data_IF_394665388511
#
_entry.id   IF_394665388511
#
_cell.length_a   1.000
_cell.length_b   1.000
_cell.length_c   1.000
_cell.angle_alpha   90.00
_cell.angle_beta   90.00
_cell.angle_gamma   90.00
#
_symmetry.space_group_name_H-M   'P 1'
#
loop_
_entity.id
_entity.type
_entity.pdbx_description
1 polymer ?
#
# COMPACT_ATOMS: atom_id res chain seq x y z
N UNK A 1 17.39 -17.61 -6.99
CA UNK A 1 17.62 -16.30 -5.87
C UNK A 1 16.42 -16.12 -5.54
N UNK A 2 16.15 -16.52 -3.90
CA UNK A 2 15.06 -16.10 -3.12
C UNK A 2 15.79 -14.93 -2.64
N UNK A 3 15.10 -13.87 -3.09
CA UNK A 3 14.98 -12.58 -2.31
C UNK A 3 14.39 -12.36 -1.30
N UNK A 4 14.64 -12.46 -0.12
CA UNK A 4 13.88 -12.09 1.01
C UNK A 4 13.55 -10.91 1.46
N UNK A 5 11.79 -10.97 1.39
CA UNK A 5 10.99 -9.88 1.30
C UNK A 5 11.71 -8.54 2.13
N UNK A 6 12.10 -9.16 3.48
CA UNK A 6 12.17 -7.89 4.42
C UNK A 6 13.27 -7.36 3.75
N UNK A 7 13.85 -7.79 3.07
CA UNK A 7 15.65 -7.04 2.67
C UNK A 7 15.01 -5.94 1.46
N UNK A 8 14.41 -6.19 0.51
CA UNK A 8 13.27 -5.77 0.00
C UNK A 8 12.89 -4.18 0.59
N UNK A 9 11.86 -4.54 1.60
CA UNK A 9 11.26 -3.82 2.52
C UNK A 9 12.21 -2.70 3.65
N UNK A 10 13.72 -2.99 3.68
CA UNK A 10 13.88 -2.54 4.85
C UNK A 10 14.77 -1.28 4.79
N UNK A 11 14.44 -0.23 5.33
CA UNK A 11 14.99 1.05 5.16
C UNK A 11 13.85 1.87 4.27
N UNK A 12 12.61 1.72 3.76
CA UNK A 12 11.33 2.13 2.99
C UNK A 12 10.77 2.63 4.17
N UNK A 13 9.96 4.22 4.11
CA UNK A 13 9.08 4.49 4.69
C UNK A 13 7.78 3.82 4.93
N UNK A 14 7.43 3.53 6.15
CA UNK A 14 6.55 2.61 6.19
C UNK A 14 6.06 0.97 6.34
N UNK A 15 7.56 0.44 5.71
CA UNK A 15 8.01 -0.65 5.73
C UNK A 15 7.44 -2.01 7.11
N UNK A 16 7.65 -1.25 8.12
CA UNK A 16 7.28 -2.09 9.30
C UNK A 16 5.61 -2.38 9.39
N UNK A 17 4.74 -1.22 8.79
CA UNK A 17 3.73 -1.34 8.64
C UNK A 17 2.74 -2.36 7.90
N UNK A 18 3.84 -2.30 6.19
CA UNK A 18 3.59 -3.16 5.05
C UNK A 18 4.30 -4.66 5.73
N UNK A 19 4.79 -4.75 6.15
CA UNK A 19 4.98 -6.08 7.42
C UNK A 19 4.10 -6.70 8.03
N UNK A 20 3.60 -5.75 9.07
CA UNK A 20 2.54 -6.67 9.91
C UNK A 20 1.36 -7.02 8.94
N UNK A 21 1.07 -5.72 8.19
CA UNK A 21 -0.22 -5.87 7.52
C UNK A 21 0.13 -7.22 6.29
N UNK A 22 1.24 -7.68 5.97
CA UNK A 22 1.79 -8.94 5.11
C UNK A 22 1.18 -10.07 6.19
N UNK A 23 1.61 -10.34 8.02
CA UNK A 23 1.34 -11.31 8.73
C UNK A 23 -0.55 -10.85 8.70
N UNK A 24 -0.79 -10.16 9.16
CA UNK A 24 -2.16 -9.85 9.45
C UNK A 24 -2.99 -10.61 8.44
N UNK A 25 -2.38 -10.08 6.56
CA UNK A 25 -3.23 -11.09 5.88
C UNK A 25 -3.19 -12.46 5.70
N UNK A 26 -2.06 -13.04 5.88
CA UNK A 26 -1.44 -14.39 6.06
C UNK A 26 -2.36 -14.86 7.28
N UNK A 27 -2.30 -14.72 8.20
CA UNK A 27 -3.31 -14.58 9.29
C UNK A 27 -4.73 -15.18 9.21
N UNK A 28 -5.32 -13.99 8.00
CA UNK A 28 -6.14 -13.74 7.52
C UNK A 28 -7.02 -12.74 8.82
N UNK A 29 -6.54 -11.77 8.94
CA UNK A 29 -7.25 -10.62 9.99
C UNK A 29 -7.65 -9.74 9.43
N UNK A 30 -8.67 -9.30 9.60
CA UNK A 30 -8.98 -7.96 9.51
C UNK A 30 -8.59 -6.54 10.09
N UNK A 31 -7.24 -6.09 9.70
CA UNK A 31 -6.93 -4.70 10.37
C UNK A 31 -6.82 -3.62 9.15
N UNK A 32 -6.07 -2.69 9.95
CA UNK A 32 -5.67 -1.53 9.52
C UNK A 32 -4.62 -1.78 8.61
N UNK A 33 -3.32 -2.19 8.47
CA UNK A 33 -2.08 -2.78 8.17
C UNK A 33 -2.61 -3.81 6.93
N UNK A 34 -3.50 -4.90 7.07
CA UNK A 34 -4.31 -5.82 6.36
C UNK A 34 -4.40 -5.16 4.91
N UNK A 35 -5.03 -4.21 5.57
CA UNK A 35 -6.02 -3.14 4.14
C UNK A 35 -5.25 -2.44 3.53
N UNK A 36 -4.28 -1.68 4.15
CA UNK A 36 -3.04 -1.10 3.10
C UNK A 36 -2.46 -2.12 2.10
N UNK A 37 -2.32 -3.56 2.95
CA UNK A 37 -1.55 -4.62 2.11
C UNK A 37 -2.33 -5.12 0.90
N UNK A 38 -3.96 -4.73 1.20
CA UNK A 38 -4.96 -5.30 0.14
C UNK A 38 -4.95 -4.08 -1.15
N UNK A 39 -4.93 -3.02 -0.75
CA UNK A 39 -4.63 -1.64 -1.42
C UNK A 39 -4.04 -2.00 -2.43
N UNK A 40 -2.24 -1.85 -1.80
CA UNK A 40 -1.10 -1.88 -2.55
C UNK A 40 -0.69 -3.38 -3.03
N UNK A 41 -1.48 -4.06 -3.19
CA UNK A 41 -1.42 -5.95 -4.01
C UNK A 41 -1.11 -5.65 -5.15
N UNK A 42 -1.39 -5.04 -6.29
CA UNK A 42 -0.68 -4.82 -7.25
C UNK A 42 0.15 -4.48 -7.76
N UNK A 43 0.99 -3.48 -6.61
CA UNK A 43 2.53 -3.16 -6.71
C UNK A 43 3.26 -4.54 -5.73
N UNK A 44 3.08 -4.72 -4.94
CA UNK A 44 3.62 -6.18 -4.10
C UNK A 44 3.52 -7.73 -4.33
N UNK A 45 2.65 -7.53 -5.60
CA UNK A 45 2.74 -8.51 -6.53
C UNK A 45 3.67 -8.31 -7.52
N UNK A 46 3.97 -7.62 -8.47
CA UNK A 46 5.14 -6.80 -8.62
C UNK A 46 6.24 -6.74 -8.52
N UNK A 47 6.61 -6.29 -7.39
CA UNK A 47 8.32 -6.81 -6.45
C UNK A 47 8.04 -8.18 -6.00
N UNK A 48 7.05 -9.08 -6.29
CA UNK A 48 7.23 -10.43 -6.13
C UNK A 48 7.12 -10.61 -4.26
N UNK A 49 6.97 -9.75 -3.42
CA UNK A 49 6.14 -9.87 -2.43
C UNK A 49 4.66 -10.64 -2.15
N UNK A 50 3.79 -10.53 -2.76
CA UNK A 50 2.63 -11.78 -2.96
C UNK A 50 2.50 -12.61 -3.96
N UNK A 51 1.95 -13.24 -3.89
CA UNK A 51 1.39 -14.12 -5.05
C UNK A 51 0.74 -13.58 -5.93
N UNK A 52 0.95 -13.87 -7.59
CA UNK A 52 0.07 -13.14 -9.02
C UNK A 52 -0.88 -13.72 -8.84
N UNK A 53 -1.73 -14.76 -7.77
CA UNK A 53 -2.79 -15.09 -7.99
C UNK A 53 -3.87 -13.90 -7.44
N UNK A 54 -3.11 -13.39 -6.36
CA UNK A 54 -4.16 -12.54 -5.60
C UNK A 54 -3.85 -11.19 -6.37
N UNK A 55 -5.80 -10.82 -6.54
CA UNK A 55 -6.18 -9.68 -7.59
C UNK A 55 -6.16 -8.75 -6.70
N UNK A 56 -6.29 -7.81 -7.31
CA UNK A 56 -6.22 -6.12 -6.34
C UNK A 56 -7.70 -5.76 -6.04
N UNK A 57 -8.15 -5.18 -4.45
CA UNK A 57 -9.26 -5.43 -3.82
C UNK A 57 -9.90 -4.15 -4.01
N UNK A 58 -10.44 -3.63 -4.91
CA UNK A 58 -11.06 -2.60 -5.37
C UNK A 58 -11.78 -2.20 -3.81
N UNK A 59 -12.23 -3.08 -3.05
CA UNK A 59 -13.10 -3.05 -1.56
C UNK A 59 -12.10 -2.02 0.08
N UNK A 60 -10.69 -3.05 -0.63
CA UNK A 60 -9.95 -2.65 0.57
C UNK A 60 -10.09 -1.32 1.01
N UNK A 61 -9.80 -0.10 0.36
CA UNK A 61 -9.89 1.13 0.52
C UNK A 61 -11.13 1.37 1.24
N UNK A 62 -12.16 1.08 0.81
CA UNK A 62 -13.80 1.31 1.56
C UNK A 62 -13.85 0.51 2.69
N UNK A 63 -13.23 -0.34 3.13
CA UNK A 63 -12.64 -1.38 3.87
C UNK A 63 -12.22 -0.57 5.38
N UNK A 64 -11.11 0.01 4.92
CA UNK A 64 -9.78 0.64 5.32
C UNK A 64 -10.59 1.79 6.13
N UNK A 65 -11.33 2.97 5.19
CA UNK A 65 -12.73 3.94 5.35
C UNK A 65 -13.27 3.61 7.14
N UNK A 66 -13.84 2.09 6.28
CA UNK A 66 -14.76 2.12 7.66
C UNK A 66 -14.31 1.63 9.39
N UNK A 67 -13.06 0.83 9.19
CA UNK A 67 -12.56 0.96 10.09
C UNK A 67 -11.93 2.08 10.81
N UNK A 68 -11.36 3.09 10.23
CA UNK A 68 -11.04 4.19 10.78
C UNK A 68 -12.59 4.87 11.18
N UNK A 69 -13.54 4.95 10.60
CA UNK A 69 -14.57 5.73 10.78
C UNK A 69 -15.37 5.24 12.60
N UNK A 70 -14.97 3.79 12.65
CA UNK A 70 -15.14 3.40 13.80
C UNK A 70 -14.81 3.52 14.94
N UNK A 71 -13.12 4.14 14.41
CA UNK A 71 -12.24 4.56 15.84
C UNK A 71 -12.64 6.27 16.21
N UNK A 72 -12.85 6.86 15.34
CA UNK A 72 -14.37 8.22 15.87
C UNK A 72 -13.43 9.09 14.57
N UNK A 73 -13.78 10.50 15.05
CA UNK A 73 -13.72 11.38 14.21
C UNK A 73 -12.50 11.83 13.64
N UNK A 74 -11.71 10.96 13.73
CA UNK A 74 -10.05 11.54 12.76
C UNK A 74 -9.96 10.83 11.87
N UNK A 75 -11.06 9.70 11.46
CA UNK A 75 -10.89 9.09 10.53
C UNK A 75 -10.23 9.09 9.20
N UNK A 76 -10.72 10.66 8.50
CA UNK A 76 -10.35 11.02 7.36
C UNK A 76 -8.73 11.76 7.52
N UNK A 77 -8.27 12.40 8.78
CA UNK A 77 -7.14 12.80 8.68
C UNK A 77 -6.05 11.37 8.92
N UNK A 78 -6.53 10.35 9.90
CA UNK A 78 -5.82 8.97 9.74
C UNK A 78 -5.75 8.30 8.45
N UNK A 79 -6.69 8.38 7.70
CA UNK A 79 -7.29 8.00 6.42
C UNK A 79 -5.87 8.57 5.33
N UNK A 80 -5.98 10.29 5.02
CA UNK A 80 -5.26 10.33 4.34
C UNK A 80 -3.39 10.27 4.86
N UNK A 81 -3.21 10.49 6.19
CA UNK A 81 -1.98 10.18 6.30
C UNK A 81 -1.51 8.47 6.19
N UNK A 82 -2.05 7.49 6.30
CA UNK A 82 -1.70 6.55 6.13
C UNK A 82 -1.82 6.26 4.48
N UNK A 83 -2.79 6.43 3.44
CA UNK A 83 -2.71 6.73 2.17
C UNK A 83 -1.24 7.58 1.56
N UNK A 84 -1.00 8.62 2.07
CA UNK A 84 0.38 9.51 1.99
C UNK A 84 1.55 8.22 2.00
N UNK A 85 1.73 7.68 3.05
CA UNK A 85 2.74 6.63 3.65
C UNK A 85 2.51 5.78 2.63
N UNK A 86 1.68 5.20 2.57
CA UNK A 86 1.54 4.14 1.29
C UNK A 86 2.29 4.37 0.16
N UNK A 87 1.39 5.44 -0.99
CA UNK A 87 2.19 5.96 -1.53
C UNK A 87 3.68 6.08 -1.84
N UNK A 88 4.51 6.70 -0.66
CA UNK A 88 5.82 7.12 -0.64
C UNK A 88 6.41 5.57 -0.18
N UNK A 89 6.00 4.76 0.31
CA UNK A 89 6.72 3.35 0.14
C UNK A 89 6.08 3.19 -1.18
N UNK A 90 5.25 2.93 -1.76
CA UNK A 90 5.09 2.40 -3.65
C UNK A 90 6.10 3.10 -4.49
N UNK A 91 6.30 4.39 -4.08
CA UNK A 91 7.34 5.07 -4.96
C UNK A 91 8.83 4.52 -4.60
N UNK A 92 9.17 4.90 -3.31
CA UNK A 92 10.43 4.27 -2.85
C UNK A 92 10.53 2.59 -3.10
N UNK A 93 9.59 1.88 -3.55
CA UNK A 93 9.69 0.45 -3.62
C UNK A 93 9.96 0.64 -5.17
N UNK A 94 8.85 0.94 -6.25
CA UNK A 94 9.31 1.40 -7.66
C UNK A 94 10.84 1.65 -7.75
N UNK A 95 11.36 2.51 -7.33
CA UNK A 95 12.50 3.53 -7.13
C UNK A 95 13.68 1.90 -7.23
N UNK A 96 13.25 1.65 -5.94
CA UNK A 96 14.18 0.53 -6.24
C UNK A 96 14.28 -0.96 -6.99
N UNK A 97 12.85 -1.25 -7.60
CA UNK A 97 13.19 -2.13 -8.72
C UNK A 97 13.23 -1.44 -10.04
N UNK A 98 13.07 -0.34 -10.24
CA UNK A 98 13.71 0.58 -11.12
C UNK A 98 15.50 0.53 -11.48
N UNK A 99 15.54 0.99 -10.27
CA UNK A 99 17.31 1.14 -10.29
C UNK A 99 17.64 -0.48 -10.34
N UNK A 100 16.70 -1.86 -10.28
CA UNK A 100 17.35 -2.96 -10.64
C UNK A 100 17.28 -3.21 -12.18
N UNK A 101 16.77 -2.63 -12.62
CA UNK A 101 16.66 -3.02 -14.41
C UNK A 101 16.83 -1.63 -15.22
N UNK A 102 18.18 -1.85 -16.42
CA UNK A 102 18.71 -1.20 -16.79
C UNK A 102 17.70 -0.93 -17.82
N UNK A 103 16.61 0.30 -18.11
CA UNK A 103 15.93 0.76 -19.16
C UNK A 103 14.66 0.02 -19.37
N UNK A 104 13.69 0.43 -18.86
CA UNK A 104 12.57 1.22 -18.96
C UNK A 104 11.80 2.18 -18.81
N UNK A 105 11.03 2.75 -19.46
CA UNK A 105 10.26 3.82 -19.20
C UNK A 105 9.13 3.46 -17.77
N UNK A 106 9.57 4.50 -16.70
CA UNK A 106 8.12 4.44 -15.49
C UNK A 106 7.08 5.20 -16.16
N UNK A 107 5.98 4.21 -16.09
CA UNK A 107 4.59 4.68 -16.45
C UNK A 107 4.16 5.58 -15.06
N UNK A 108 4.18 7.04 -14.80
CA UNK A 108 3.31 7.49 -13.88
C UNK A 108 2.45 6.96 -13.82
N UNK A 109 2.00 6.54 -12.41
CA UNK A 109 0.51 6.58 -12.09
C UNK A 109 -0.07 7.60 -11.67
N UNK A 110 -0.98 7.85 -12.68
CA UNK A 110 -1.81 8.74 -12.65
C UNK A 110 -3.07 9.27 -11.45
N UNK A 111 -2.22 9.57 -10.21
CA UNK A 111 -3.43 9.77 -9.12
C UNK A 111 -4.33 10.58 -9.61
N UNK A 112 -5.22 10.65 -9.40
CA UNK A 112 -6.83 11.53 -9.65
C UNK A 112 -6.64 12.23 -8.04
N UNK A 113 -6.21 13.42 -8.37
CA UNK A 113 -6.58 14.76 -7.23
C UNK A 113 -8.08 14.84 -6.90
N UNK A 114 -8.44 14.08 -5.61
CA UNK A 114 -9.55 13.67 -5.28
C UNK A 114 -10.03 15.33 -5.08
N UNK A 115 -10.56 15.92 -5.68
CA UNK A 115 -11.12 17.31 -5.52
C UNK A 115 -12.20 17.25 -4.50
N UNK A 116 -12.77 17.58 -3.51
CA UNK A 116 -13.82 17.84 -2.71
C UNK A 116 -14.06 19.25 -2.95
N UNK A 117 -15.02 19.24 -3.71
CA UNK A 117 -15.61 20.51 -3.62
C UNK A 117 -16.01 20.97 -2.57
N UNK A 118 -15.50 21.65 -0.87
CA UNK A 118 -16.47 21.80 -0.51
C UNK A 118 -17.55 22.85 -0.17
N UNK A 119 -18.70 22.53 -0.19
CA UNK A 119 -20.14 23.31 -0.55
C UNK A 119 -19.88 24.42 0.76
N UNK A 120 -19.73 25.35 0.51
CA UNK A 120 -20.30 26.65 1.30
C UNK A 120 -21.70 27.35 0.50
#
# INVERSE_FOLDING_TARGET
>A
MNRDPSELLVGLPGAERILDGLDDFHQGRHSIPACLVRIATPRLVRAGLMPASIRRDDGAELDLYQMLAAEGTRAHSCYNALLRELISFEHALDHRLSKTQPGLPVIKPNLPANSHPSSC
#
